data_IF_492318019252
#
_entry.id   IF_492318019252
#
_cell.length_a   1.000
_cell.length_b   1.000
_cell.length_c   1.000
_cell.angle_alpha   90.00
_cell.angle_beta   90.00
_cell.angle_gamma   90.00
#
_symmetry.space_group_name_H-M   'P 1'
#
loop_
_entity.id
_entity.type
_entity.pdbx_description
1 polymer ?
#
# COMPACT_ATOMS: atom_id res chain seq x y z
N UNK A 1 39.80 21.08 -53.50
CA UNK A 1 40.26 22.47 -52.76
C UNK A 1 40.78 22.58 -51.35
N UNK A 2 41.09 21.86 -50.46
CA UNK A 2 41.23 21.91 -49.26
C UNK A 2 42.24 22.93 -48.76
N UNK A 3 43.13 23.40 -48.26
CA UNK A 3 42.34 23.87 -46.68
C UNK A 3 42.54 25.59 -46.19
N UNK A 4 41.75 25.51 -45.48
CA UNK A 4 42.03 27.00 -44.39
C UNK A 4 42.44 26.10 -42.53
N UNK A 5 43.43 26.65 -42.26
CA UNK A 5 44.01 26.01 -41.16
C UNK A 5 43.48 26.75 -39.98
N UNK A 6 43.45 25.94 -38.67
CA UNK A 6 43.97 26.46 -36.52
C UNK A 6 42.80 27.33 -36.42
N UNK A 7 42.53 27.33 -35.36
CA UNK A 7 43.33 26.98 -34.49
C UNK A 7 42.59 26.52 -33.11
N UNK A 8 43.53 25.36 -32.68
CA UNK A 8 43.29 24.45 -31.27
C UNK A 8 44.06 25.32 -30.36
N UNK A 9 42.82 26.16 -28.91
CA UNK A 9 43.11 26.86 -27.99
C UNK A 9 42.78 25.56 -26.84
N UNK A 10 44.07 25.00 -26.60
CA UNK A 10 44.08 24.34 -25.55
C UNK A 10 43.85 24.99 -23.95
N UNK A 11 43.01 24.98 -23.22
CA UNK A 11 43.19 25.50 -22.13
C UNK A 11 42.99 24.42 -20.94
N UNK A 12 44.56 24.17 -20.49
CA UNK A 12 44.93 23.74 -19.92
C UNK A 12 44.57 24.40 -18.20
N UNK A 13 43.69 23.72 -17.78
CA UNK A 13 43.11 24.00 -16.32
C UNK A 13 43.93 22.77 -15.22
N UNK A 14 45.30 23.30 -14.65
CA UNK A 14 45.98 22.71 -13.96
C UNK A 14 45.39 23.05 -12.39
N UNK A 15 45.01 21.63 -11.81
CA UNK A 15 45.65 21.46 -10.31
C UNK A 15 45.12 22.80 -9.40
N UNK A 16 44.26 21.80 -8.59
CA UNK A 16 43.32 22.10 -7.26
C UNK A 16 43.68 20.77 -6.75
N UNK A 17 45.10 19.92 -6.44
CA UNK A 17 44.91 18.83 -5.56
C UNK A 17 44.20 19.04 -4.12
N UNK A 18 42.88 18.89 -4.05
CA UNK A 18 42.16 18.82 -2.87
C UNK A 18 43.20 17.97 -1.85
N UNK A 19 43.80 18.02 -0.43
CA UNK A 19 44.43 17.42 0.31
C UNK A 19 43.51 17.02 1.15
N UNK A 20 42.66 16.21 0.72
CA UNK A 20 42.00 14.57 1.48
C UNK A 20 42.37 14.16 2.78
N UNK A 21 42.40 14.32 3.95
CA UNK A 21 42.69 13.95 4.91
C UNK A 21 41.91 12.73 4.85
N UNK A 22 42.99 11.29 5.37
CA UNK A 22 42.19 9.85 5.58
C UNK A 22 41.14 10.37 7.36
N UNK A 23 39.82 10.28 6.72
CA UNK A 23 38.74 9.87 7.38
C UNK A 23 38.62 8.63 8.15
N UNK A 24 39.68 8.71 9.18
CA UNK A 24 40.08 7.55 10.01
C UNK A 24 38.76 7.15 11.01
N UNK A 25 37.87 8.02 11.28
CA UNK A 25 36.94 8.07 12.02
C UNK A 25 35.81 7.78 12.17
N UNK A 26 35.50 6.30 10.29
CA UNK A 26 34.39 5.92 10.49
C UNK A 26 34.19 4.28 11.13
N UNK A 27 35.87 3.69 11.35
CA UNK A 27 36.13 2.56 12.36
C UNK A 27 35.57 2.80 13.39
N UNK A 28 35.23 3.15 14.42
CA UNK A 28 34.90 3.42 15.30
C UNK A 28 32.94 3.63 15.86
N UNK A 29 32.76 4.53 14.66
CA UNK A 29 31.32 4.63 14.81
C UNK A 29 30.63 2.68 14.68
N UNK A 30 31.39 1.71 13.43
CA UNK A 30 30.77 0.49 13.02
C UNK A 30 31.16 -0.22 14.07
N UNK A 31 32.02 -0.35 14.88
CA UNK A 31 32.28 -1.04 16.49
C UNK A 31 31.38 -0.84 17.61
N UNK A 32 31.01 0.41 17.78
CA UNK A 32 30.45 0.68 18.73
C UNK A 32 28.44 0.35 18.09
N UNK A 33 28.41 0.22 17.17
CA UNK A 33 27.09 -0.31 16.50
C UNK A 33 26.88 -1.59 16.61
N UNK A 34 28.42 -2.80 16.12
CA UNK A 34 28.26 -4.20 16.46
C UNK A 34 28.17 -4.46 17.82
N UNK A 35 28.13 -3.60 18.75
CA UNK A 35 27.86 -3.75 20.37
C UNK A 35 26.22 -3.88 20.89
N UNK A 36 26.07 -2.57 20.21
CA UNK A 36 24.76 -2.24 20.61
C UNK A 36 23.57 -3.49 19.99
N UNK A 37 24.03 -4.50 18.74
CA UNK A 37 22.98 -5.07 18.40
C UNK A 37 23.04 -6.83 18.84
N UNK A 38 24.06 -7.20 19.82
CA UNK A 38 24.16 -7.98 20.62
C UNK A 38 23.22 -7.72 21.93
N UNK A 39 22.91 -6.71 22.14
CA UNK A 39 22.11 -6.78 23.72
C UNK A 39 20.63 -7.15 23.50
N UNK A 40 20.27 -7.22 22.01
CA UNK A 40 18.52 -7.40 21.82
C UNK A 40 18.17 -9.75 22.08
N UNK A 41 18.35 -9.32 23.65
CA UNK A 41 17.96 -10.46 23.91
C UNK A 41 16.56 -10.88 23.78
N UNK A 42 16.03 -11.69 22.76
CA UNK A 42 14.82 -11.67 22.33
C UNK A 42 13.95 -12.34 23.54
N UNK A 43 13.04 -11.70 23.85
CA UNK A 43 11.70 -11.75 24.99
C UNK A 43 11.14 -13.27 24.69
N UNK A 44 11.72 -14.25 25.82
CA UNK A 44 11.00 -15.23 26.21
C UNK A 44 9.86 -15.09 25.87
N UNK A 45 8.99 -16.10 25.46
CA UNK A 45 7.78 -16.42 25.42
C UNK A 45 7.20 -16.98 26.31
N UNK A 46 6.82 -16.05 27.84
CA UNK A 46 5.92 -16.49 28.74
C UNK A 46 4.43 -16.51 28.02
N UNK A 47 4.29 -17.38 28.09
CA UNK A 47 2.77 -18.41 27.74
C UNK A 47 2.04 -18.45 29.10
N UNK A 48 1.06 -17.37 28.87
CA UNK A 48 0.47 -17.19 30.30
C UNK A 48 -0.44 -18.46 30.23
N UNK A 49 -0.25 -19.52 30.78
CA UNK A 49 -1.14 -20.32 30.58
C UNK A 49 -2.63 -19.86 31.99
N UNK A 50 -3.33 -19.60 31.38
CA UNK A 50 -4.61 -18.86 32.14
C UNK A 50 -5.18 -20.43 32.48
N UNK A 51 -4.99 -20.97 33.18
CA UNK A 51 -6.05 -22.38 33.85
C UNK A 51 -7.51 -21.56 33.57
N UNK A 52 -8.06 -22.76 32.86
CA UNK A 52 -9.27 -22.76 32.95
C UNK A 52 -10.15 -23.59 33.87
N UNK A 53 -10.29 -22.88 35.09
CA UNK A 53 -11.24 -23.25 35.90
C UNK A 53 -12.53 -23.45 35.40
N UNK A 54 -13.27 -24.51 34.85
CA UNK A 54 -14.00 -24.67 34.73
C UNK A 54 -15.37 -24.44 35.80
N UNK A 55 -15.90 -23.25 35.50
CA UNK A 55 -16.75 -22.92 36.35
C UNK A 55 -18.78 -23.83 35.69
N UNK A 56 -19.01 -24.46 36.38
CA UNK A 56 -20.28 -25.35 35.62
C UNK A 56 -21.54 -24.06 35.93
N UNK A 57 -22.36 -23.74 34.91
CA UNK A 57 -23.24 -22.91 34.62
C UNK A 57 -24.71 -23.50 35.18
N UNK A 58 -24.78 -23.69 36.28
CA UNK A 58 -25.62 -23.92 37.55
C UNK A 58 -27.04 -23.19 36.06
N UNK A 59 -27.62 -23.01 35.37
CA UNK A 59 -29.12 -22.67 34.60
C UNK A 59 -30.18 -23.21 35.41
N UNK A 60 -31.04 -23.06 36.48
CA UNK A 60 -32.28 -23.45 35.98
C UNK A 60 -32.97 -23.07 34.87
N UNK A 61 -33.66 -24.26 34.20
CA UNK A 61 -34.70 -24.15 33.11
C UNK A 61 -35.75 -23.54 34.16
N UNK A 62 -36.21 -22.30 33.17
CA UNK A 62 -37.44 -22.01 32.83
C UNK A 62 -36.85 -20.28 32.33
N UNK A 63 -37.63 -19.90 31.38
CA UNK A 63 -38.14 -18.46 30.84
C UNK A 63 -37.13 -17.50 30.44
N UNK A 64 -36.16 -17.69 29.27
CA UNK A 64 -36.66 -16.48 28.41
C UNK A 64 -36.31 -16.70 27.05
N UNK A 65 -37.36 -17.09 26.18
CA UNK A 65 -37.57 -16.94 24.92
C UNK A 65 -38.49 -15.91 24.20
N UNK A 66 -38.05 -14.46 25.06
CA UNK A 66 -38.71 -13.31 24.89
C UNK A 66 -37.79 -12.24 24.92
N UNK A 67 -36.77 -12.19 24.31
CA UNK A 67 -35.97 -10.85 23.29
C UNK A 67 -36.20 -11.12 21.81
N UNK A 68 -36.95 -10.30 21.77
CA UNK A 68 -37.03 -9.41 20.13
C UNK A 68 -35.63 -9.26 19.94
N UNK A 69 -35.27 -10.10 18.99
CA UNK A 69 -33.97 -9.99 18.42
C UNK A 69 -33.84 -8.59 17.38
N UNK A 70 -33.46 -7.12 18.29
CA UNK A 70 -33.03 -5.89 18.49
C UNK A 70 -32.71 -5.89 16.78
N UNK A 71 -33.86 -5.69 15.86
CA UNK A 71 -33.06 -5.29 14.24
C UNK A 71 -32.95 -3.79 14.70
N UNK A 72 -31.93 -3.74 15.05
CA UNK A 72 -31.33 -1.98 14.72
C UNK A 72 -31.52 -2.13 13.37
N UNK A 73 -32.66 -1.75 12.58
CA UNK A 73 -32.96 -0.69 11.91
C UNK A 73 -31.79 0.84 12.33
N UNK A 74 -30.66 0.68 11.78
CA UNK A 74 -29.80 1.81 11.59
C UNK A 74 -30.43 2.35 10.53
N UNK A 75 -31.11 3.47 10.84
CA UNK A 75 -31.83 4.12 10.17
C UNK A 75 -30.80 5.23 9.44
N UNK A 76 -29.77 4.90 8.44
CA UNK A 76 -28.89 5.28 7.57
C UNK A 76 -29.22 6.14 7.05
N UNK A 77 -29.15 7.77 7.36
CA UNK A 77 -29.39 8.52 6.97
C UNK A 77 -28.43 9.06 5.40
N UNK A 78 -29.66 8.32 5.01
CA UNK A 78 -29.55 8.67 3.26
C UNK A 78 -29.17 9.75 2.70
N UNK A 79 -28.02 10.31 3.41
CA UNK A 79 -27.65 11.35 2.89
C UNK A 79 -26.10 11.63 2.44
N UNK A 80 -26.16 11.02 1.49
CA UNK A 80 -24.92 11.52 -0.16
C UNK A 80 -26.04 11.03 -1.31
N UNK A 81 -25.82 11.60 -2.46
CA UNK A 81 -26.64 11.48 -3.53
C UNK A 81 -25.51 10.26 -4.22
N UNK A 82 -25.56 8.80 -3.84
CA UNK A 82 -25.79 7.99 -4.47
C UNK A 82 -26.33 7.85 -6.19
N UNK A 83 -25.57 8.44 -7.10
CA UNK A 83 -25.75 8.68 -8.44
C UNK A 83 -26.18 7.02 -8.83
N UNK A 84 -27.50 6.77 -9.02
CA UNK A 84 -28.05 5.42 -9.02
C UNK A 84 -27.16 4.76 -10.64
N UNK A 85 -26.12 4.02 -10.72
CA UNK A 85 -25.12 3.29 -11.41
C UNK A 85 -26.42 2.35 -12.18
N UNK A 86 -26.34 2.65 -14.02
CA UNK A 86 -27.08 1.85 -14.58
C UNK A 86 -26.47 0.19 -13.87
N UNK A 87 -27.58 -1.00 -14.26
CA UNK A 87 -27.19 -1.90 -14.05
C UNK A 87 -26.34 -2.58 -14.76
N UNK A 88 -26.12 -2.01 -15.96
CA UNK A 88 -25.60 -2.85 -17.32
C UNK A 88 -24.05 -2.17 -17.02
N UNK A 89 -23.90 -0.54 -16.40
CA UNK A 89 -22.39 -0.61 -16.11
C UNK A 89 -22.11 -1.42 -14.63
N UNK A 90 -22.62 -1.47 -13.78
CA UNK A 90 -22.49 -2.47 -12.87
C UNK A 90 -21.77 -4.01 -13.16
N UNK A 91 -22.44 -4.19 -14.08
CA UNK A 91 -22.01 -5.31 -14.65
C UNK A 91 -20.72 -5.39 -15.59
N UNK A 92 -20.73 -4.59 -16.47
CA UNK A 92 -19.61 -3.89 -16.76
C UNK A 92 -18.02 -3.55 -15.52
N UNK A 93 -18.38 -3.27 -14.83
CA UNK A 93 -17.62 -2.64 -13.79
C UNK A 93 -16.83 -4.30 -12.78
N UNK A 94 -18.29 -4.78 -12.61
CA UNK A 94 -18.03 -6.54 -11.77
C UNK A 94 -17.04 -7.54 -13.02
N UNK A 95 -17.24 -7.30 -14.16
CA UNK A 95 -16.59 -7.79 -15.78
C UNK A 95 -14.85 -7.85 -15.20
N UNK A 96 -14.80 -5.98 -15.53
CA UNK A 96 -13.29 -5.83 -15.17
C UNK A 96 -12.99 -5.65 -13.84
N UNK A 97 -13.65 -5.96 -12.92
CA UNK A 97 -13.34 -6.33 -11.20
C UNK A 97 -12.18 -8.01 -11.46
N UNK A 98 -13.21 -8.47 -12.47
CA UNK A 98 -12.47 -10.07 -12.53
C UNK A 98 -11.24 -10.27 -13.20
N UNK A 99 -11.51 -9.88 -14.30
CA UNK A 99 -10.27 -9.70 -15.31
C UNK A 99 -9.10 -8.78 -15.03
N UNK A 100 -8.98 -7.78 -14.05
CA UNK A 100 -8.00 -7.28 -13.68
C UNK A 100 -7.42 -8.00 -12.51
N UNK A 101 -8.01 -8.62 -11.93
CA UNK A 101 -7.53 -9.97 -10.55
C UNK A 101 -6.86 -10.62 -11.25
N UNK A 102 -7.61 -11.44 -12.75
CA UNK A 102 -6.74 -12.54 -13.77
C UNK A 102 -5.08 -12.24 -13.87
N UNK A 103 -5.68 -10.73 -13.91
CA UNK A 103 -4.08 -9.99 -14.99
C UNK A 103 -3.00 -9.83 -13.54
N UNK A 104 -3.66 -9.66 -12.52
CA UNK A 104 -2.83 -9.48 -11.20
C UNK A 104 -2.15 -10.58 -10.58
N UNK A 105 -2.85 -11.86 -11.17
CA UNK A 105 -2.69 -12.95 -10.61
C UNK A 105 -1.34 -13.80 -12.00
N UNK A 106 -2.12 -13.07 -13.12
CA UNK A 106 -0.57 -13.10 -14.44
C UNK A 106 0.27 -12.29 -14.01
N UNK A 107 0.94 -11.37 -12.80
CA UNK A 107 2.00 -10.74 -12.35
C UNK A 107 2.17 -9.52 -13.83
N UNK A 108 0.88 -9.24 -14.46
CA UNK A 108 0.54 -8.27 -15.39
C UNK A 108 -0.08 -7.04 -14.86
N UNK A 109 0.80 -6.30 -13.54
CA UNK A 109 0.13 -5.66 -13.00
C UNK A 109 -0.01 -4.35 -14.12
N UNK A 110 0.08 -3.59 -14.91
CA UNK A 110 -0.10 -2.57 -16.03
C UNK A 110 -1.30 -2.71 -16.09
N UNK A 111 -1.46 -3.09 -17.17
CA UNK A 111 -2.83 -4.01 -17.88
C UNK A 111 -3.99 -4.44 -16.83
N UNK A 112 -3.61 -4.95 -15.09
CA UNK A 112 -4.28 -5.15 -14.35
C UNK A 112 -4.89 -3.27 -13.89
N UNK A 113 -4.04 -2.17 -14.02
CA UNK A 113 -4.48 -1.38 -13.73
C UNK A 113 -5.05 -0.40 -14.91
N UNK A 114 -4.92 -0.67 -15.83
CA UNK A 114 -5.56 0.36 -17.28
C UNK A 114 -6.99 -0.17 -17.80
N UNK A 115 -7.74 -2.09 -17.35
CA UNK A 115 -8.66 -2.48 -17.14
C UNK A 115 -9.51 -1.68 -15.79
N UNK A 116 -9.16 -0.84 -14.86
CA UNK A 116 -10.19 -0.27 -14.01
C UNK A 116 -9.94 1.23 -13.56
N UNK A 117 -9.36 1.64 -14.76
CA UNK A 117 -9.22 3.33 -15.28
C UNK A 117 -10.51 3.70 -15.54
N UNK A 118 -10.86 3.38 -16.53
CA UNK A 118 -12.11 3.99 -16.62
C UNK A 118 -13.22 4.00 -15.95
N UNK A 119 -13.10 3.07 -14.76
CA UNK A 119 -14.15 3.10 -13.64
C UNK A 119 -13.38 3.78 -12.42
N UNK A 120 -12.24 4.64 -12.54
CA UNK A 120 -12.08 5.06 -11.37
C UNK A 120 -12.95 6.21 -10.96
N UNK A 121 -13.86 6.92 -12.00
CA UNK A 121 -14.56 7.68 -11.41
C UNK A 121 -16.01 7.84 -11.23
N UNK A 122 -16.07 6.57 -10.73
CA UNK A 122 -17.60 5.91 -10.26
C UNK A 122 -16.83 6.00 -8.89
N UNK A 123 -15.94 6.04 -8.34
CA UNK A 123 -15.81 5.99 -6.32
C UNK A 123 -16.22 4.89 -6.10
N UNK A 124 -15.79 3.86 -6.65
CA UNK A 124 -16.27 2.55 -6.11
C UNK A 124 -15.21 2.01 -5.11
N UNK A 125 -15.41 1.85 -3.77
CA UNK A 125 -14.48 1.41 -2.82
C UNK A 125 -13.46 -0.10 -3.74
N UNK A 126 -14.14 -1.33 -4.00
CA UNK A 126 -13.90 -2.53 -4.71
C UNK A 126 -12.63 -1.87 -6.11
N UNK A 127 -13.09 -0.99 -6.40
CA UNK A 127 -12.46 -0.68 -7.80
C UNK A 127 -10.88 -0.17 -7.58
N UNK A 128 -11.07 1.20 -6.26
CA UNK A 128 -10.23 2.00 -5.88
C UNK A 128 -8.70 1.07 -5.34
N UNK A 129 -9.17 0.25 -4.57
CA UNK A 129 -8.19 -0.27 -3.57
C UNK A 129 -7.46 -1.67 -4.50
N UNK A 130 -7.86 -2.37 -5.50
CA UNK A 130 -7.41 -2.81 -6.60
C UNK A 130 -6.53 -1.90 -7.46
N UNK A 131 -6.96 -0.51 -7.81
CA UNK A 131 -6.01 0.59 -8.80
C UNK A 131 -4.59 0.20 -7.86
N UNK A 132 -5.16 0.65 -6.36
CA UNK A 132 -3.93 1.13 -5.65
C UNK A 132 -2.96 0.10 -4.99
N UNK A 133 -3.74 -1.27 -5.62
CA UNK A 133 -2.99 -2.57 -5.10
C UNK A 133 -1.82 -2.87 -6.50
N UNK A 134 -2.82 -2.74 -7.37
CA UNK A 134 -1.63 -2.98 -8.67
C UNK A 134 -0.84 -1.84 -9.26
N UNK A 135 -1.28 -0.27 -9.23
CA UNK A 135 -0.03 0.63 -9.06
C UNK A 135 0.93 0.01 -8.27
N UNK A 136 0.84 -0.03 -6.96
CA UNK A 136 1.85 -0.50 -5.46
C UNK A 136 2.79 -1.57 -6.71
N UNK A 137 1.87 -2.70 -7.08
CA UNK A 137 3.05 -3.89 -7.82
C UNK A 137 3.74 -3.44 -8.65
N UNK A 138 3.39 -2.54 -9.61
CA UNK A 138 3.66 -2.26 -10.90
C UNK A 138 5.15 -1.35 -10.82
N UNK A 139 4.96 -0.42 -9.41
CA UNK A 139 5.95 0.26 -9.07
C UNK A 139 7.02 -0.53 -8.89
N UNK A 140 7.18 -1.81 -8.08
CA UNK A 140 8.43 -2.52 -7.19
C UNK A 140 8.68 -3.17 -9.21
N UNK A 141 9.02 -3.20 -9.27
CA UNK A 141 9.27 -3.60 -10.99
C UNK A 141 10.63 -3.21 -11.00
N UNK A 142 11.36 -3.53 -11.35
CA UNK A 142 12.94 -3.31 -11.79
C UNK A 142 13.24 -2.24 -12.59
N UNK A 143 12.03 -2.23 -14.34
CA UNK A 143 12.50 -1.10 -14.58
C UNK A 143 11.93 -0.03 -14.51
N UNK A 144 11.12 0.52 -13.97
CA UNK A 144 10.50 2.04 -12.89
C UNK A 144 12.19 2.64 -12.53
N UNK A 145 11.81 3.75 -12.62
CA UNK A 145 12.72 5.38 -12.13
C UNK A 145 12.33 5.08 -10.71
N UNK A 146 12.94 5.84 -9.69
CA UNK A 146 12.76 5.95 -8.35
C UNK A 146 11.89 7.31 -8.33
N UNK A 147 12.17 7.79 -9.17
CA UNK A 147 11.01 9.35 -9.70
C UNK A 147 9.36 8.36 -10.16
N UNK A 148 9.48 7.93 -10.96
CA UNK A 148 8.10 7.47 -11.48
C UNK A 148 7.67 6.61 -10.21
N UNK A 149 8.53 5.66 -9.58
CA UNK A 149 7.87 5.15 -8.33
C UNK A 149 7.62 5.37 -7.48
N UNK A 150 7.96 6.89 -7.06
CA UNK A 150 7.40 8.00 -6.02
C UNK A 150 5.69 7.94 -6.60
N UNK A 151 6.11 8.71 -7.88
CA UNK A 151 4.80 9.24 -8.43
C UNK A 151 3.36 8.08 -8.45
N UNK A 152 3.96 6.95 -9.04
CA UNK A 152 3.45 5.90 -9.10
C UNK A 152 2.26 5.47 -7.63
N UNK A 153 3.69 5.35 -6.77
CA UNK A 153 2.90 4.94 -5.01
C UNK A 153 2.25 6.42 -4.31
N UNK A 154 2.68 7.53 -4.90
CA UNK A 154 1.64 8.81 -4.31
C UNK A 154 0.56 8.51 -5.17
N UNK A 155 -0.05 8.13 -6.65
CA UNK A 155 -0.93 8.43 -6.74
C UNK A 155 -1.83 7.15 -6.27
N UNK A 156 -1.74 6.10 -6.00
CA UNK A 156 -1.73 4.73 -5.17
C UNK A 156 -2.62 5.42 -3.88
N UNK A 157 -2.02 5.77 -3.13
CA UNK A 157 -1.84 6.53 -1.75
C UNK A 157 -3.17 7.19 -2.06
N UNK A 158 -3.61 8.21 -3.21
CA UNK A 158 -4.34 9.12 -3.33
C UNK A 158 -5.49 8.43 -3.34
N UNK A 159 -5.36 7.38 -4.05
CA UNK A 159 -6.96 6.15 -4.77
C UNK A 159 -7.09 5.86 -3.03
N UNK A 160 -6.54 5.17 -2.37
CA UNK A 160 -6.79 4.36 -1.16
C UNK A 160 -7.18 5.00 -0.18
N UNK A 161 -6.85 6.08 -0.20
CA UNK A 161 -7.44 7.49 0.58
C UNK A 161 -8.77 7.67 0.34
N UNK A 162 -9.25 7.68 -0.93
CA UNK A 162 -10.45 8.05 -1.06
C UNK A 162 -11.17 6.92 -0.88
N UNK A 163 -10.87 5.25 -0.99
CA UNK A 163 -11.63 4.78 -0.71
C UNK A 163 -12.14 4.43 0.97
N UNK A 164 -10.62 4.78 1.23
CA UNK A 164 -11.21 4.77 2.88
C UNK A 164 -12.62 5.88 3.36
N UNK A 165 -12.48 6.80 2.66
CA UNK A 165 -13.30 8.55 3.18
C UNK A 165 -14.79 7.81 2.45
N UNK A 166 -15.13 6.84 1.46
CA UNK A 166 -16.04 6.22 1.28
C UNK A 166 -16.57 5.17 2.12
N UNK A 167 -15.28 4.45 2.21
CA UNK A 167 -15.83 3.35 3.58
C UNK A 167 -14.85 3.07 4.63
N UNK A 168 -14.92 3.16 5.49
CA UNK A 168 -14.25 3.27 6.70
C UNK A 168 -14.20 1.90 7.30
N UNK A 169 -14.98 1.25 6.57
CA UNK A 169 -15.03 -0.42 7.40
C UNK A 169 -14.27 -1.71 6.76
N UNK A 170 -13.93 -0.94 5.03
CA UNK A 170 -13.66 -2.14 4.48
C UNK A 170 -12.45 -2.67 4.75
N UNK A 171 -12.24 -4.14 5.05
CA UNK A 171 -11.10 -4.61 5.35
C UNK A 171 -9.86 -4.48 4.72
N UNK A 172 -10.03 -4.20 3.05
CA UNK A 172 -9.02 -4.79 2.12
C UNK A 172 -8.19 -3.43 1.62
N UNK A 173 -9.00 -2.34 2.20
CA UNK A 173 -8.74 -0.92 2.33
C UNK A 173 -7.73 -0.71 3.13
N UNK A 174 -8.16 -0.96 4.76
CA UNK A 174 -6.99 -0.89 5.76
C UNK A 174 -6.05 -2.18 5.34
N UNK A 175 -6.38 -3.04 4.75
CA UNK A 175 -4.96 -4.10 4.73
C UNK A 175 -3.97 -3.09 3.38
N UNK A 176 -4.51 -2.90 2.68
CA UNK A 176 -3.28 -2.29 1.79
C UNK A 176 -2.97 -0.99 1.79
N UNK A 177 -4.07 -0.16 2.96
CA UNK A 177 -3.25 1.37 3.39
C UNK A 177 -2.00 0.79 4.36
N UNK A 178 -2.02 -0.04 5.17
CA UNK A 178 -0.76 -0.49 5.65
C UNK A 178 0.21 -0.82 4.77
N UNK A 179 0.18 -1.56 3.66
CA UNK A 179 1.50 -1.90 2.91
C UNK A 179 2.06 -0.92 1.69
N UNK A 180 0.86 0.56 1.70
CA UNK A 180 1.22 1.61 1.18
C UNK A 180 2.27 2.37 1.76
#
# INVERSE_FOLDING_TARGET
MLPFKRLLTINVITGQFIHLKPLSKFSSVLAELKLNLIKWKHPSKQILRLSRQAVKPQTPLLLLWTVPFLSSDTAVKEGSEVKKMSNQQKKEMNDAIVESDELFESNKYQEATSALLPFKDINDVEVLWRISRAQYKASQSSSVSDAEKRQMIQEAYDSITKAMELNDSHWAVHKWMSVL
#
